data_IF_288903916403
#
_entry.id   IF_288903916403
#
_cell.length_a   1.000
_cell.length_b   1.000
_cell.length_c   1.000
_cell.angle_alpha   90.00
_cell.angle_beta   90.00
_cell.angle_gamma   90.00
#
_symmetry.space_group_name_H-M   'P 1'
#
loop_
_entity.id
_entity.type
_entity.pdbx_description
1 polymer ?
#
# COMPACT_ATOMS: atom_id res chain seq x y z
N UNK A 1 -41.04 -10.85 -2.55
CA UNK A 1 -39.33 -10.65 -2.78
C UNK A 1 -39.14 -9.36 -4.04
N UNK A 2 -38.44 -8.77 -3.75
CA UNK A 2 -37.98 -7.43 -4.43
C UNK A 2 -36.74 -7.86 -5.77
N UNK A 3 -37.61 -7.20 -6.58
CA UNK A 3 -36.48 -8.22 -8.06
C UNK A 3 -35.45 -6.87 -7.87
N UNK A 4 -34.14 -7.87 -8.17
CA UNK A 4 -32.61 -7.02 -8.03
C UNK A 4 -32.70 -6.66 -9.34
N UNK A 5 -32.55 -4.84 -9.30
CA UNK A 5 -31.87 -3.61 -10.27
C UNK A 5 -30.21 -3.55 -10.66
N UNK A 6 -30.48 -2.83 -11.62
CA UNK A 6 -28.60 -2.81 -11.74
C UNK A 6 -27.96 -1.85 -11.13
N UNK A 7 -29.18 -0.82 -10.34
CA UNK A 7 -28.60 0.45 -9.54
C UNK A 7 -29.01 -0.45 -8.13
N UNK A 8 -28.52 -1.11 -7.58
CA UNK A 8 -29.12 -1.90 -6.37
C UNK A 8 -27.41 -2.73 -5.74
N UNK A 9 -26.63 -2.31 -7.11
CA UNK A 9 -25.19 -2.20 -6.94
C UNK A 9 -24.64 -1.16 -6.38
N UNK A 10 -25.01 -0.18 -6.73
CA UNK A 10 -24.91 1.52 -5.65
C UNK A 10 -24.99 1.42 -4.61
N UNK A 11 -25.65 0.80 -4.23
CA UNK A 11 -26.17 0.25 -2.67
C UNK A 11 -25.00 -0.69 -1.90
N UNK A 12 -24.49 -1.05 -2.21
CA UNK A 12 -23.34 -2.08 -1.67
C UNK A 12 -22.14 -1.18 -1.30
N UNK A 13 -21.76 -1.99 0.35
CA UNK A 13 -20.46 -1.78 0.93
C UNK A 13 -19.29 -2.57 0.23
N UNK A 14 -18.36 -2.15 0.25
CA UNK A 14 -17.39 -3.06 -0.04
C UNK A 14 -16.31 -2.89 1.27
N UNK A 15 -16.50 -3.83 1.98
CA UNK A 15 -15.47 -4.15 2.79
C UNK A 15 -14.22 -4.07 2.88
N UNK A 16 -12.86 -3.45 3.33
CA UNK A 16 -11.79 -4.33 2.69
C UNK A 16 -10.65 -3.56 3.98
N UNK A 17 -9.13 -4.32 3.22
CA UNK A 17 -7.86 -3.56 4.70
C UNK A 17 -8.41 -4.14 6.18
N UNK A 18 -8.98 -5.10 6.38
CA UNK A 18 -9.50 -5.00 7.92
C UNK A 18 -7.86 -5.45 8.30
N UNK A 19 -7.65 -4.84 9.71
CA UNK A 19 -6.69 -4.61 10.26
C UNK A 19 -7.04 -5.09 12.03
N UNK A 20 -6.26 -5.55 13.16
CA UNK A 20 -6.67 -5.69 14.34
C UNK A 20 -5.30 -6.00 14.89
N UNK A 21 -5.32 -4.92 16.07
CA UNK A 21 -3.98 -4.53 16.60
C UNK A 21 -4.64 -3.93 17.72
N UNK A 22 -4.19 -5.36 19.27
CA UNK A 22 -4.19 -4.61 20.73
C UNK A 22 -5.94 -4.70 20.61
N UNK A 23 -6.54 -5.48 20.16
CA UNK A 23 -8.15 -5.52 20.35
C UNK A 23 -8.72 -4.36 19.71
N UNK A 24 -8.39 -3.26 18.71
CA UNK A 24 -8.88 -2.85 17.99
C UNK A 24 -9.16 -3.31 16.91
N UNK A 25 -10.02 -3.18 16.06
CA UNK A 25 -10.45 -3.61 14.89
C UNK A 25 -10.92 -2.59 13.80
N UNK A 26 -10.03 -1.98 12.85
CA UNK A 26 -10.09 -1.35 11.92
C UNK A 26 -10.07 -1.60 10.40
N UNK A 27 -11.16 -0.91 9.50
CA UNK A 27 -11.27 -1.18 8.36
C UNK A 27 -11.50 -0.14 7.33
N UNK A 28 -11.32 -0.36 5.95
CA UNK A 28 -12.10 0.46 5.36
C UNK A 28 -13.72 0.19 4.65
N UNK A 29 -14.26 1.02 4.33
CA UNK A 29 -15.83 1.24 3.74
C UNK A 29 -15.99 1.83 2.22
N UNK A 30 -16.04 0.92 1.88
CA UNK A 30 -16.08 1.39 -0.03
C UNK A 30 -17.49 1.40 -0.29
N UNK A 31 -17.74 2.65 -0.85
CA UNK A 31 -18.94 3.38 -0.88
C UNK A 31 -19.31 3.63 -2.61
N UNK A 32 -20.03 3.55 -3.35
CA UNK A 32 -20.78 4.29 -4.80
C UNK A 32 -20.59 5.60 -4.55
N UNK A 33 -20.17 6.37 -5.35
CA UNK A 33 -20.25 7.83 -5.00
C UNK A 33 -20.70 8.28 -7.04
N UNK A 34 -21.97 7.54 -6.93
CA UNK A 34 -23.11 8.25 -8.23
C UNK A 34 -22.29 9.41 -9.18
N UNK A 35 -22.64 10.43 -8.64
CA UNK A 35 -22.25 11.46 -8.98
C UNK A 35 -21.06 12.08 -9.40
N UNK A 36 -20.15 11.01 -8.66
CA UNK A 36 -18.49 11.80 -9.09
C UNK A 36 -17.83 10.55 -9.92
N UNK A 37 -18.90 9.76 -10.41
CA UNK A 37 -18.41 8.16 -10.62
C UNK A 37 -17.36 7.79 -10.62
N UNK A 38 -17.22 7.63 -9.05
CA UNK A 38 -16.17 7.13 -8.01
C UNK A 38 -16.60 6.68 -6.96
N UNK A 39 -15.77 5.72 -6.32
CA UNK A 39 -15.96 5.20 -4.82
C UNK A 39 -15.78 6.39 -3.19
N UNK A 40 -15.72 6.28 -2.98
CA UNK A 40 -15.80 6.94 -1.47
C UNK A 40 -15.55 5.90 -0.47
N UNK A 41 -13.82 6.36 0.17
CA UNK A 41 -13.78 5.35 0.93
C UNK A 41 -13.73 5.98 2.22
N UNK A 42 -14.15 5.23 3.51
CA UNK A 42 -13.65 6.47 4.76
C UNK A 42 -13.13 4.61 5.84
N UNK A 43 -12.72 5.20 6.50
CA UNK A 43 -12.26 4.67 7.91
C UNK A 43 -13.51 4.15 8.86
N UNK A 44 -13.60 2.92 9.39
CA UNK A 44 -14.62 2.20 10.28
C UNK A 44 -13.60 1.82 11.61
N UNK A 45 -14.04 1.84 12.70
CA UNK A 45 -13.69 1.01 13.34
C UNK A 45 -14.60 -0.13 14.18
N UNK A 46 -14.27 -1.51 14.89
CA UNK A 46 -15.13 -1.69 16.13
C UNK A 46 -15.12 -1.83 17.35
N UNK A 47 -15.99 -1.34 18.25
CA UNK A 47 -15.47 -1.34 19.49
C UNK A 47 -16.97 -1.47 20.36
N UNK A 48 -16.93 -2.39 21.04
CA UNK A 48 -18.10 -2.94 22.24
C UNK A 48 -19.22 -3.36 20.76
N UNK A 49 -18.80 -4.21 19.99
CA UNK A 49 -19.82 -4.52 19.17
C UNK A 49 -20.49 -4.02 17.97
N UNK A 50 -20.59 -2.68 17.89
CA UNK A 50 -20.75 -1.22 17.49
C UNK A 50 -19.96 -0.73 16.24
N UNK A 51 -20.30 -0.68 15.67
CA UNK A 51 -19.29 0.30 14.22
C UNK A 51 -19.13 1.69 14.59
N UNK A 52 -18.36 2.18 14.17
CA UNK A 52 -18.20 3.32 14.23
C UNK A 52 -17.17 4.25 12.87
N UNK A 53 -18.03 5.23 12.77
CA UNK A 53 -17.20 6.34 11.66
C UNK A 53 -16.00 6.82 12.12
N UNK A 54 -14.49 6.72 11.81
CA UNK A 54 -12.99 7.19 12.10
C UNK A 54 -13.11 8.54 11.50
N UNK A 55 -13.55 8.14 9.93
CA UNK A 55 -13.78 9.36 9.06
C UNK A 55 -14.78 9.76 7.74
N UNK A 56 -15.14 10.69 7.92
CA UNK A 56 -16.24 11.20 6.71
C UNK A 56 -15.55 12.03 5.57
N UNK A 57 -14.42 12.38 4.93
CA UNK A 57 -13.78 12.38 3.69
C UNK A 57 -13.92 12.04 2.73
N UNK A 58 -14.02 10.81 2.57
CA UNK A 58 -14.59 9.76 1.28
C UNK A 58 -12.89 9.48 0.56
N UNK A 59 -11.75 9.68 1.24
CA UNK A 59 -10.72 9.63 0.37
C UNK A 59 -9.78 8.69 1.26
N UNK A 60 -10.03 8.05 2.35
CA UNK A 60 -8.93 7.43 3.35
C UNK A 60 -9.24 5.79 2.97
N UNK A 61 -8.00 5.29 2.00
CA UNK A 61 -8.04 3.60 1.78
C UNK A 61 -6.85 3.02 2.41
N UNK A 62 -5.88 3.39 2.87
CA UNK A 62 -4.64 3.50 3.48
C UNK A 62 -4.76 3.92 4.91
N UNK A 63 -4.53 2.73 6.27
CA UNK A 63 -4.28 3.30 7.43
C UNK A 63 -2.87 2.10 8.31
N UNK A 64 -2.85 2.68 9.37
CA UNK A 64 -1.71 1.89 10.14
C UNK A 64 -2.36 1.75 11.87
N UNK A 65 -2.63 0.79 12.18
CA UNK A 65 -3.21 1.00 13.92
C UNK A 65 -1.82 1.24 14.49
N UNK A 66 -2.08 2.37 14.99
CA UNK A 66 -0.20 2.79 16.25
C UNK A 66 -0.27 2.33 17.23
N UNK A 67 -1.52 2.21 18.09
CA UNK A 67 -1.84 1.42 19.11
C UNK A 67 -3.12 1.39 19.63
N UNK A 68 -3.73 1.27 20.51
CA UNK A 68 -4.98 1.15 21.07
C UNK A 68 -5.98 2.13 20.95
N UNK A 69 -5.39 3.32 20.91
CA UNK A 69 -5.66 5.01 21.35
C UNK A 69 -5.85 5.68 20.25
N UNK A 70 -4.66 5.53 18.71
CA UNK A 70 -4.92 6.28 17.26
C UNK A 70 -4.70 5.82 16.21
N UNK A 71 -4.97 6.06 14.85
CA UNK A 71 -4.45 5.49 13.68
C UNK A 71 -3.96 6.29 13.04
N UNK A 72 -2.78 6.05 12.27
CA UNK A 72 -2.59 6.69 10.83
C UNK A 72 -2.44 7.00 10.01
N UNK A 73 -3.03 7.44 8.95
CA UNK A 73 -3.57 7.32 7.77
C UNK A 73 -2.97 8.33 7.06
N UNK A 74 -2.90 8.52 5.47
CA UNK A 74 -2.31 9.35 4.69
C UNK A 74 -3.94 9.34 4.12
N UNK A 75 -3.74 11.14 3.40
CA UNK A 75 -4.61 11.74 2.86
C UNK A 75 -4.49 12.49 2.11
N UNK A 76 -5.08 13.61 1.00
CA UNK A 76 -4.72 14.37 0.70
C UNK A 76 -6.57 15.70 0.79
N UNK A 77 -6.90 15.58 1.98
CA UNK A 77 -7.84 16.78 2.44
C UNK A 77 -7.79 17.88 2.05
N UNK A 78 -6.73 18.62 1.39
CA UNK A 78 -6.73 20.06 1.33
C UNK A 78 -6.55 20.28 -0.09
N UNK A 79 -6.84 18.80 -0.59
CA UNK A 79 -6.58 19.11 -2.42
C UNK A 79 -5.63 19.75 -2.78
N UNK A 80 -4.40 19.72 -2.42
CA UNK A 80 -3.05 20.27 -2.82
C UNK A 80 -2.77 19.31 -3.86
N UNK A 81 -1.91 19.93 -4.88
CA UNK A 81 -1.73 19.14 -6.47
C UNK A 81 -0.73 18.41 -6.06
N UNK A 82 -0.47 16.99 -6.34
CA UNK A 82 0.51 15.94 -6.18
C UNK A 82 1.55 16.22 -4.64
N UNK A 83 0.41 15.81 -4.12
CA UNK A 83 0.75 16.05 -2.10
C UNK A 83 -0.26 14.79 -1.60
N UNK A 84 0.43 14.78 -0.56
CA UNK A 84 -0.43 13.42 0.70
C UNK A 84 0.30 14.06 1.69
N UNK A 85 -0.96 14.30 2.75
CA UNK A 85 -0.61 14.86 4.40
C UNK A 85 -0.61 13.05 4.69
N UNK A 86 0.31 13.10 6.20
CA UNK A 86 0.14 12.04 7.23
C UNK A 86 -1.13 12.70 7.93
N UNK A 87 -1.79 11.93 8.62
CA UNK A 87 -2.56 12.14 9.61
C UNK A 87 -2.61 11.09 10.81
N UNK A 88 -2.82 11.76 11.92
CA UNK A 88 -2.73 10.69 13.26
C UNK A 88 -4.40 11.38 13.73
N UNK A 89 -5.59 9.95 14.06
CA UNK A 89 -6.57 10.48 14.68
C UNK A 89 -7.10 9.39 15.57
N UNK A 90 -7.55 10.42 16.87
CA UNK A 90 -7.58 9.44 18.53
C UNK A 90 -8.84 8.77 18.01
N UNK A 91 -8.88 7.48 18.18
CA UNK A 91 -9.77 6.42 18.46
C UNK A 91 -11.20 6.58 19.46
N UNK A 92 -10.88 7.57 20.08
CA UNK A 92 -12.10 8.26 20.92
C UNK A 92 -12.39 9.43 20.70
N UNK A 93 -12.63 9.79 19.55
CA UNK A 93 -12.82 10.71 18.92
C UNK A 93 -12.02 11.93 18.73
N UNK A 94 -12.63 13.09 18.12
CA UNK A 94 -11.71 14.48 17.82
C UNK A 94 -11.48 14.19 15.98
N UNK A 95 -10.82 15.19 15.58
CA UNK A 95 -10.31 15.77 14.47
C UNK A 95 -8.80 14.65 13.88
N UNK A 96 -8.84 14.45 12.62
CA UNK A 96 -7.54 13.82 12.55
C UNK A 96 -6.78 14.92 12.17
N UNK A 97 -5.35 14.88 12.72
CA UNK A 97 -4.26 16.13 12.78
C UNK A 97 -3.40 15.85 12.12
N UNK A 98 -2.86 16.81 11.15
CA UNK A 98 -1.86 16.45 10.27
C UNK A 98 -0.67 16.46 11.06
N UNK A 99 -0.05 15.92 10.65
CA UNK A 99 1.74 15.39 11.39
C UNK A 99 2.79 15.56 10.25
N UNK A 100 2.54 15.18 8.85
CA UNK A 100 3.28 15.70 8.05
C UNK A 100 2.89 15.66 6.71
N UNK A 101 3.46 16.08 5.58
CA UNK A 101 2.67 16.49 4.72
C UNK A 101 3.86 16.39 3.29
N UNK A 102 3.89 15.92 2.19
CA UNK A 102 5.01 15.23 1.37
C UNK A 102 4.21 15.34 -0.29
N UNK A 103 5.86 15.97 -0.94
CA UNK A 103 5.53 16.96 -2.21
C UNK A 103 5.31 15.51 -3.07
N UNK A 104 4.55 14.27 -2.51
CA UNK A 104 4.15 13.06 -3.40
C UNK A 104 3.02 12.66 -3.41
N UNK A 105 2.30 12.14 -4.63
CA UNK A 105 0.93 11.95 -4.59
C UNK A 105 0.54 10.45 -3.77
N UNK A 106 -0.45 9.97 -3.39
CA UNK A 106 -0.58 8.96 -3.10
C UNK A 106 0.37 7.92 -2.23
N UNK A 107 0.78 8.86 -1.12
CA UNK A 107 2.00 7.66 -0.12
C UNK A 107 0.69 6.90 1.03
N UNK A 108 1.10 6.26 0.82
CA UNK A 108 0.21 5.02 1.73
C UNK A 108 1.45 5.11 3.23
N UNK A 109 0.99 4.56 4.33
CA UNK A 109 1.87 4.36 5.41
C UNK A 109 1.79 2.94 6.06
N UNK A 110 3.06 2.38 5.98
CA UNK A 110 2.97 0.58 6.37
C UNK A 110 3.00 0.47 7.80
N UNK A 111 3.70 0.98 8.21
CA UNK A 111 4.28 0.99 9.92
C UNK A 111 5.43 2.14 10.65
N UNK A 112 5.49 1.52 11.67
CA UNK A 112 6.64 1.72 12.33
C UNK A 112 8.16 1.05 12.49
N UNK A 113 9.42 1.40 11.46
CA UNK A 113 10.51 0.81 11.64
C UNK A 113 11.27 0.52 12.83
N UNK A 114 10.66 1.85 13.82
CA UNK A 114 11.75 2.31 14.93
C UNK A 114 10.31 3.03 15.80
N UNK A 115 10.90 3.57 16.72
CA UNK A 115 9.98 4.31 17.76
C UNK A 115 9.89 5.53 17.04
N UNK A 116 10.18 6.31 15.81
CA UNK A 116 10.29 7.30 15.41
C UNK A 116 10.65 7.60 13.87
N UNK A 117 10.77 6.55 13.56
CA UNK A 117 10.76 6.04 12.20
C UNK A 117 9.47 5.18 11.23
N UNK A 118 9.00 5.73 10.47
CA UNK A 118 8.21 5.39 9.88
C UNK A 118 8.12 5.01 8.32
N UNK A 119 7.83 4.14 7.88
CA UNK A 119 7.92 3.34 6.61
C UNK A 119 6.53 3.60 5.74
N UNK A 120 6.45 4.29 5.02
CA UNK A 120 5.52 4.80 3.82
C UNK A 120 6.11 4.27 1.95
N UNK A 121 4.88 4.18 1.71
CA UNK A 121 5.15 3.48 0.27
C UNK A 121 4.12 4.70 -0.76
N UNK A 122 4.67 4.53 -2.10
CA UNK A 122 3.78 4.90 -2.98
C UNK A 122 3.91 4.86 -4.40
N UNK A 123 3.59 4.79 -5.43
CA UNK A 123 3.14 4.67 -6.44
C UNK A 123 3.69 5.99 -7.45
N UNK A 124 4.96 5.69 -8.22
CA UNK A 124 5.18 7.41 -9.16
C UNK A 124 5.15 6.43 -10.11
N UNK A 125 5.13 7.36 -11.17
CA UNK A 125 5.60 7.75 -12.77
C UNK A 125 7.03 8.43 -12.88
N UNK A 126 7.34 7.51 -13.84
CA UNK A 126 9.22 7.70 -13.69
C UNK A 126 9.19 8.53 -15.65
N UNK A 127 8.47 9.35 -15.50
CA UNK A 127 8.54 10.02 -16.74
C UNK A 127 7.28 10.98 -16.90
N UNK A 128 7.53 12.61 -17.07
CA UNK A 128 6.59 13.45 -16.76
C UNK A 128 5.84 12.99 -18.22
N UNK A 129 4.37 13.33 -18.34
CA UNK A 129 3.00 13.01 -19.12
C UNK A 129 3.40 14.24 -20.12
N UNK A 130 3.63 13.56 -21.09
CA UNK A 130 3.13 14.48 -22.52
C UNK A 130 1.55 14.45 -22.39
N UNK A 131 1.28 16.17 -23.07
CA UNK A 131 0.08 16.13 -23.36
C UNK A 131 -0.93 15.70 -24.14
N UNK A 132 -0.80 15.16 -24.91
CA UNK A 132 -1.70 14.20 -26.35
C UNK A 132 -0.97 12.99 -26.49
N UNK A 133 0.01 12.44 -26.23
CA UNK A 133 0.32 10.67 -26.07
C UNK A 133 1.12 10.32 -25.37
N UNK A 134 0.75 9.00 -24.88
CA UNK A 134 1.90 8.15 -24.25
C UNK A 134 2.83 7.02 -25.05
N UNK A 135 3.90 7.03 -24.47
CA UNK A 135 4.60 5.88 -25.35
C UNK A 135 4.96 4.66 -24.76
N UNK A 136 4.43 3.45 -24.71
CA UNK A 136 3.90 2.43 -24.29
C UNK A 136 5.62 1.23 -24.81
N UNK A 137 6.55 1.59 -23.85
CA UNK A 137 7.63 0.84 -24.40
C UNK A 137 8.20 -0.52 -23.35
N UNK A 138 6.59 -0.34 -22.55
CA UNK A 138 7.61 -1.79 -21.48
C UNK A 138 6.32 -2.33 -21.99
N UNK A 139 6.72 -3.47 -20.35
CA UNK A 139 5.46 -5.10 -20.93
C UNK A 139 5.59 -5.45 -18.97
N UNK A 140 4.41 -5.63 -18.62
CA UNK A 140 3.03 -5.28 -19.26
C UNK A 140 3.17 -3.96 -18.85
N UNK A 141 2.06 -3.17 -20.14
CA UNK A 141 1.99 -1.47 -20.10
C UNK A 141 1.01 -1.10 -19.25
N UNK A 142 -0.07 -2.15 -19.19
CA UNK A 142 -1.36 -2.59 -18.63
C UNK A 142 -2.01 -3.60 -17.93
N UNK A 143 -2.73 -3.41 -16.92
CA UNK A 143 -2.94 -4.62 -15.99
C UNK A 143 -4.66 -4.25 -15.34
N UNK A 144 -5.45 -5.61 -15.80
CA UNK A 144 -6.79 -5.63 -15.35
C UNK A 144 -6.82 -4.74 -13.71
N UNK A 145 -7.59 -3.70 -13.30
CA UNK A 145 -8.26 -3.23 -12.14
C UNK A 145 -6.57 -2.08 -11.41
N UNK A 146 -6.11 -1.75 -12.38
CA UNK A 146 -4.95 -1.09 -12.25
C UNK A 146 -4.96 0.39 -12.74
N UNK A 147 -5.62 -0.39 -14.71
CA UNK A 147 -5.16 0.43 -15.45
C UNK A 147 -3.96 0.28 -16.18
N UNK A 148 -2.96 1.68 -16.83
CA UNK A 148 -2.03 1.77 -17.18
C UNK A 148 -0.77 1.93 -16.34
N UNK A 149 0.35 0.76 -16.53
CA UNK A 149 0.91 0.73 -15.26
C UNK A 149 2.35 1.36 -16.19
N UNK A 150 2.45 1.30 -17.40
CA UNK A 150 3.97 2.14 -17.94
C UNK A 150 3.96 3.09 -17.15
N UNK A 151 5.67 2.87 -17.08
CA UNK A 151 6.52 4.05 -16.30
C UNK A 151 6.24 3.73 -14.83
N UNK A 152 5.58 3.25 -14.07
CA UNK A 152 5.05 2.98 -12.95
C UNK A 152 5.55 2.11 -12.24
N UNK A 153 5.74 2.72 -10.72
CA UNK A 153 6.68 2.00 -9.89
C UNK A 153 6.61 2.20 -8.16
N UNK A 154 6.71 1.14 -7.87
CA UNK A 154 6.22 1.34 -6.53
C UNK A 154 7.77 1.75 -5.91
N UNK A 155 7.57 2.14 -4.87
CA UNK A 155 8.49 3.14 -4.23
C UNK A 155 8.36 3.10 -2.58
N UNK A 156 9.97 2.90 -1.73
CA UNK A 156 9.50 2.79 -0.16
C UNK A 156 10.50 3.69 0.17
N UNK A 157 9.86 4.56 1.03
CA UNK A 157 10.83 5.09 1.83
C UNK A 157 10.57 4.94 3.32
N UNK A 158 11.31 5.78 3.73
CA UNK A 158 11.62 5.86 5.47
C UNK A 158 11.09 7.75 5.61
N UNK A 159 10.47 7.98 6.73
CA UNK A 159 10.18 9.30 7.47
C UNK A 159 10.38 9.77 8.69
N UNK A 160 11.12 10.19 9.30
CA UNK A 160 12.01 10.04 10.41
C UNK A 160 11.05 11.31 11.14
N UNK A 161 10.00 11.46 12.28
CA UNK A 161 8.82 11.96 13.09
C UNK A 161 9.55 12.90 13.82
N UNK A 162 10.94 13.09 14.40
CA UNK A 162 11.72 14.43 14.77
C UNK A 162 12.45 15.08 13.82
N UNK A 163 13.11 14.48 13.05
CA UNK A 163 13.92 15.11 12.05
C UNK A 163 13.42 15.57 10.97
N UNK A 164 12.15 15.17 11.06
CA UNK A 164 11.60 15.37 9.31
C UNK A 164 11.60 15.24 7.68
N UNK A 165 13.47 14.35 8.30
CA UNK A 165 13.37 13.78 7.25
C UNK A 165 12.83 12.55 6.40
N UNK A 166 12.61 12.87 4.90
CA UNK A 166 12.42 11.38 4.17
C UNK A 166 13.44 11.14 3.51
N UNK A 167 13.81 9.84 3.69
CA UNK A 167 14.81 8.85 2.75
C UNK A 167 14.06 8.03 1.56
N UNK A 168 14.65 7.96 0.61
CA UNK A 168 14.21 7.01 -0.19
C UNK A 168 14.78 5.77 -0.45
N UNK A 169 14.23 4.61 0.08
CA UNK A 169 14.86 3.03 0.06
C UNK A 169 15.13 2.67 -1.37
N UNK A 170 14.00 2.74 -2.08
CA UNK A 170 13.82 1.97 -3.39
C UNK A 170 13.57 3.08 -4.72
N UNK A 171 14.27 2.92 -5.66
CA UNK A 171 13.96 4.49 -6.64
C UNK A 171 14.37 4.11 -7.83
N UNK A 172 14.43 4.76 -8.77
CA UNK A 172 14.22 5.04 -10.47
C UNK A 172 13.71 3.88 -11.60
N UNK A 173 14.29 2.87 -11.63
CA UNK A 173 13.53 1.58 -12.13
C UNK A 173 13.04 0.43 -11.56
N UNK A 174 13.20 0.47 -10.23
CA UNK A 174 12.58 -0.71 -9.03
C UNK A 174 11.31 -0.77 -8.83
N UNK A 175 10.71 -2.19 -9.04
CA UNK A 175 9.71 -1.90 -8.92
C UNK A 175 9.43 -2.88 -7.48
N UNK A 176 8.52 -2.15 -6.05
CA UNK A 176 8.19 -2.94 -4.95
C UNK A 176 6.82 -3.97 -5.02
N UNK A 177 6.92 -4.80 -5.05
CA UNK A 177 5.86 -6.00 -4.82
C UNK A 177 5.05 -6.37 -3.59
N UNK A 178 5.89 -6.48 -2.44
CA UNK A 178 5.71 -6.99 -1.23
C UNK A 178 6.60 -6.13 -0.21
N UNK A 179 6.28 -5.72 1.02
CA UNK A 179 6.77 -4.75 1.87
C UNK A 179 5.87 -5.00 3.29
N UNK A 180 6.85 -5.47 4.16
CA UNK A 180 6.81 -5.74 5.86
C UNK A 180 7.49 -5.35 6.87
N UNK A 181 7.10 -5.21 7.70
CA UNK A 181 8.07 -4.69 8.77
C UNK A 181 8.24 -5.88 9.82
N UNK A 182 9.53 -6.29 10.65
CA UNK A 182 9.39 -7.25 11.19
C UNK A 182 10.82 -7.15 12.02
N UNK A 183 10.64 -6.97 13.34
CA UNK A 183 11.94 -6.83 14.02
C UNK A 183 12.69 -5.44 13.57
N UNK A 184 12.21 -4.44 13.64
CA UNK A 184 13.08 -3.53 13.52
C UNK A 184 13.34 -2.80 11.84
N UNK A 185 13.18 -4.12 11.13
CA UNK A 185 13.71 -4.04 9.54
C UNK A 185 12.47 -4.49 8.53
N UNK A 186 12.70 -3.12 7.52
CA UNK A 186 11.88 -3.42 6.30
C UNK A 186 11.96 -5.00 5.45
N UNK A 187 11.26 -5.78 5.12
CA UNK A 187 11.45 -6.63 4.02
C UNK A 187 10.86 -6.15 3.14
N UNK A 188 11.42 -6.58 2.06
CA UNK A 188 10.48 -6.60 0.52
C UNK A 188 11.16 -7.38 -0.72
N UNK A 189 10.17 -7.84 -1.47
CA UNK A 189 10.15 -8.03 -2.59
C UNK A 189 10.19 -6.91 -4.10
N UNK A 190 10.77 -7.34 -5.07
CA UNK A 190 10.75 -6.65 -5.96
C UNK A 190 12.06 -6.13 -7.69
N UNK A 191 11.79 -6.38 -8.49
CA UNK A 191 13.14 -6.29 -9.14
C UNK A 191 13.23 -4.85 -10.10
N UNK A 192 14.37 -4.36 -10.41
CA UNK A 192 14.21 -3.76 -11.84
C UNK A 192 13.45 -4.05 -12.91
N UNK A 193 12.75 -3.06 -13.21
CA UNK A 193 11.90 -3.36 -14.66
C UNK A 193 12.42 -1.73 -15.73
N UNK A 194 12.73 -2.31 -16.66
CA UNK A 194 13.52 -1.58 -17.65
C UNK A 194 12.18 -1.45 -18.81
N UNK A 195 12.18 -2.76 -19.52
CA UNK A 195 11.21 -2.69 -20.62
C UNK A 195 10.80 -4.22 -20.61
N UNK A 196 10.61 -5.30 -19.96
CA UNK A 196 9.80 -6.22 -19.32
C UNK A 196 10.12 -6.84 -18.01
N UNK A 197 8.67 -7.05 -17.12
CA UNK A 197 9.08 -7.55 -15.83
C UNK A 197 9.58 -8.83 -15.92
N UNK A 198 10.48 -9.08 -15.03
CA UNK A 198 10.86 -10.77 -14.66
C UNK A 198 9.84 -11.18 -14.40
N UNK A 199 9.92 -12.53 -14.23
CA UNK A 199 9.34 -13.40 -13.76
C UNK A 199 10.06 -13.59 -12.05
N UNK A 200 10.62 -13.41 -11.87
CA UNK A 200 11.63 -13.28 -10.79
C UNK A 200 11.98 -12.42 -9.95
N UNK A 201 11.64 -12.12 -8.81
CA UNK A 201 11.94 -10.93 -7.59
C UNK A 201 12.68 -10.86 -6.43
N UNK A 202 13.83 -10.93 -6.22
CA UNK A 202 14.64 -11.36 -5.14
C UNK A 202 13.63 -10.59 -3.46
N UNK A 203 14.15 -10.98 -2.50
CA UNK A 203 13.59 -10.58 -1.63
C UNK A 203 15.01 -9.97 -0.69
N UNK A 204 14.66 -8.51 -0.31
CA UNK A 204 15.95 -7.69 0.41
C UNK A 204 15.81 -7.34 2.01
N UNK A 205 16.16 -7.07 2.27
CA UNK A 205 15.88 -6.39 3.73
C UNK A 205 16.32 -5.04 4.08
N UNK A 206 16.27 -3.88 4.50
CA UNK A 206 16.40 -2.65 5.23
C UNK A 206 17.12 -2.26 6.28
N UNK A 207 17.41 -2.22 7.41
CA UNK A 207 17.69 -1.65 8.64
C UNK A 207 18.81 -0.36 8.64
N UNK A 208 18.65 0.38 7.56
CA UNK A 208 19.65 1.33 7.70
C UNK A 208 20.38 1.20 6.61
N UNK A 209 20.67 -0.13 5.77
CA UNK A 209 20.75 -0.43 4.47
C UNK A 209 20.25 -1.58 4.20
N UNK A 210 20.64 -1.25 2.22
CA UNK A 210 20.17 -2.82 1.75
C UNK A 210 20.51 -3.75 1.70
N UNK A 211 20.46 -4.66 2.39
CA UNK A 211 20.77 -6.64 1.82
C UNK A 211 19.98 -7.76 1.10
N UNK A 212 20.82 -8.19 0.13
CA UNK A 212 19.52 -9.20 -0.51
C UNK A 212 19.37 -10.33 0.57
N UNK A 213 18.04 -10.94 1.02
CA UNK A 213 17.75 -12.24 2.05
C UNK A 213 17.72 -13.24 1.39
N UNK A 214 16.91 -13.44 0.02
CA UNK A 214 16.82 -14.20 -0.78
C UNK A 214 17.33 -14.01 -2.01
N UNK A 215 18.11 -14.44 -2.96
CA UNK A 215 18.06 -14.17 -4.66
C UNK A 215 17.23 -15.42 -5.24
N UNK A 216 16.31 -14.81 -5.73
CA UNK A 216 15.41 -15.70 -6.12
C UNK A 216 15.56 -16.12 -7.90
N UNK A 217 17.58 -16.36 -8.67
CA UNK A 217 17.39 -16.69 -9.47
C UNK A 217 16.74 -17.66 -10.13
N UNK A 218 15.88 -18.76 -9.56
CA UNK A 218 14.89 -19.49 -10.33
C UNK A 218 13.69 -19.76 -9.60
N UNK A 219 12.91 -18.81 -8.54
CA UNK A 219 12.09 -18.69 -7.66
C UNK A 219 11.13 -17.97 -8.03
N UNK A 220 10.12 -17.14 -8.23
CA UNK A 220 9.04 -15.92 -7.84
C UNK A 220 8.48 -16.81 -6.60
N UNK A 221 8.72 -15.36 -6.11
CA UNK A 221 7.90 -15.27 -4.38
C UNK A 221 7.17 -14.54 -5.00
N UNK A 222 6.39 -15.30 -4.28
CA UNK A 222 4.43 -14.83 -4.06
C UNK A 222 4.20 -14.72 -2.88
N UNK A 223 4.62 -14.78 -1.81
CA UNK A 223 4.52 -13.51 -0.88
C UNK A 223 5.53 -14.34 0.27
N UNK A 224 5.54 -13.43 1.34
CA UNK A 224 6.52 -14.06 2.39
C UNK A 224 6.08 -13.49 3.59
N UNK A 225 6.32 -14.29 5.18
CA UNK A 225 5.84 -13.82 6.06
C UNK A 225 6.91 -14.72 7.14
N UNK A 226 6.65 -13.99 8.22
CA UNK A 226 7.57 -14.78 9.79
C UNK A 226 6.74 -15.57 10.45
N UNK A 227 6.98 -16.30 10.85
CA UNK A 227 6.71 -17.19 11.97
C UNK A 227 7.74 -17.73 12.85
N UNK A 228 7.45 -17.64 14.03
CA UNK A 228 8.45 -17.99 15.57
C UNK A 228 9.71 -17.32 14.84
N UNK A 229 10.45 -16.31 14.09
CA UNK A 229 11.24 -15.68 14.37
C UNK A 229 11.59 -16.47 12.91
N UNK A 230 11.09 -16.98 11.89
CA UNK A 230 11.79 -17.89 10.79
C UNK A 230 10.44 -17.35 10.06
N UNK A 231 11.60 -16.88 8.49
CA UNK A 231 11.02 -16.27 7.16
C UNK A 231 10.86 -17.12 6.54
N UNK A 232 9.38 -17.27 6.05
CA UNK A 232 8.19 -18.52 5.51
C UNK A 232 8.31 -17.64 4.14
N UNK A 233 8.50 -18.46 3.13
CA UNK A 233 7.90 -17.68 1.53
C UNK A 233 7.16 -18.96 1.20
N UNK A 234 6.05 -18.35 0.33
CA UNK A 234 5.30 -19.18 -0.35
C UNK A 234 5.92 -18.50 -2.42
N UNK A 235 6.23 -19.60 -2.78
CA UNK A 235 7.31 -19.83 -3.96
C UNK A 235 7.56 -20.60 -4.53
N UNK A 236 7.36 -20.44 -6.24
CA UNK A 236 7.25 -21.62 -7.47
C UNK A 236 8.72 -21.58 -8.15
N UNK A 237 9.50 -22.37 -8.48
CA UNK A 237 10.52 -22.70 -9.38
C UNK A 237 9.77 -22.76 -11.06
N UNK A 238 8.86 -22.99 -11.00
CA UNK A 238 8.55 -23.06 -12.49
C UNK A 238 8.90 -24.12 -13.22
N UNK A 239 9.34 -24.97 -12.94
CA UNK A 239 10.75 -26.05 -13.21
C UNK A 239 9.64 -27.17 -14.22
N UNK A 240 8.64 -27.61 -13.32
CA UNK A 240 7.22 -28.93 -13.87
C UNK A 240 5.82 -28.17 -14.69
N UNK A 241 5.53 -26.89 -14.51
CA UNK A 241 4.40 -26.51 -15.09
C UNK A 241 4.46 -24.74 -15.52
N UNK A 242 5.67 -24.67 -15.70
CA UNK A 242 6.04 -23.16 -15.85
C UNK A 242 5.18 -22.12 -15.11
N UNK A 243 4.20 -20.98 -15.27
CA UNK A 243 3.77 -20.40 -15.09
C UNK A 243 2.46 -20.60 -14.03
N UNK A 244 1.74 -22.11 -14.33
CA UNK A 244 0.88 -23.05 -14.04
C UNK A 244 1.15 -23.77 -12.80
N UNK A 245 2.58 -23.56 -12.01
CA UNK A 245 3.06 -24.29 -11.27
C UNK A 245 2.19 -23.78 -9.69
N UNK A 246 1.44 -24.19 -9.01
CA UNK A 246 1.12 -23.72 -7.84
C UNK A 246 2.29 -23.84 -7.03
N UNK A 247 2.30 -22.96 -6.64
CA UNK A 247 3.81 -22.20 -5.15
C UNK A 247 3.47 -22.52 -4.10
N UNK A 248 3.94 -23.67 -3.36
CA UNK A 248 4.95 -24.45 -1.97
C UNK A 248 4.98 -23.35 -1.14
#
# INVERSE_FOLDING_TARGET
MKSVEINDLLSYHFYGNLKVKDGVKVFVDGVAAEKDNAYEYTLKCVKDDKVYDLTSFGKEAGFYIENENSVLFCGNRKNIEKSTSLYRLALNGGEAKEIARFDKPGMNVLGYLNENTLVLMTKEKLVEEESDYEVFDEIPFYMNGQGITNKHRMHLYTYNLDTKELVCVTEGTFDVSNAKIHDGALYYTGQNWTRKQALYENLYKYDGSVSTVVDAKERSIQSFDFMDGKLVLIASTHEKYGLNENPK
#
